data_IF_604180307442
#
_entry.id   IF_604180307442
#
_cell.length_a   1.000
_cell.length_b   1.000
_cell.length_c   1.000
_cell.angle_alpha   90.00
_cell.angle_beta   90.00
_cell.angle_gamma   90.00
#
_symmetry.space_group_name_H-M   'P 1'
#
loop_
_entity.id
_entity.type
_entity.pdbx_description
1 polymer ?
#
# COMPACT_ATOMS: atom_id res chain seq x y z
N UNK A 1 -23.63 29.55 35.63
CA UNK A 1 -23.65 27.76 35.89
C UNK A 1 -23.82 26.95 34.96
N UNK A 2 -23.05 26.44 34.39
CA UNK A 2 -22.53 25.29 33.29
C UNK A 2 -23.83 24.42 33.62
N UNK A 3 -24.78 24.35 33.02
CA UNK A 3 -26.37 22.99 32.86
C UNK A 3 -25.43 21.88 32.69
N UNK A 4 -25.12 20.95 33.55
CA UNK A 4 -24.98 19.95 33.77
C UNK A 4 -25.44 18.30 32.38
N UNK A 5 -26.48 18.97 32.12
CA UNK A 5 -27.12 18.12 30.85
C UNK A 5 -26.09 18.22 30.29
N UNK A 6 -25.77 19.88 29.73
CA UNK A 6 -25.17 20.05 28.62
C UNK A 6 -23.78 19.75 28.43
N UNK A 7 -22.91 19.11 29.80
CA UNK A 7 -21.96 18.42 29.77
C UNK A 7 -21.37 16.99 29.45
N UNK A 8 -22.83 16.11 29.77
CA UNK A 8 -23.31 15.16 29.82
C UNK A 8 -23.76 14.61 28.22
N UNK A 9 -24.39 15.49 27.57
CA UNK A 9 -25.05 15.31 26.26
C UNK A 9 -23.43 15.71 25.81
N UNK A 10 -22.45 16.56 25.98
CA UNK A 10 -21.53 16.84 25.21
C UNK A 10 -20.48 15.48 25.14
N UNK A 11 -20.07 14.85 26.51
CA UNK A 11 -19.20 13.72 26.84
C UNK A 11 -19.79 12.29 25.99
N UNK A 12 -20.93 12.34 26.11
CA UNK A 12 -21.83 11.09 24.83
C UNK A 12 -21.62 11.16 23.64
N UNK A 13 -21.30 12.45 23.40
CA UNK A 13 -21.03 12.39 21.74
C UNK A 13 -19.51 12.42 21.07
N UNK A 14 -18.40 13.09 22.69
CA UNK A 14 -17.18 12.78 22.47
C UNK A 14 -16.95 11.21 22.16
N UNK A 15 -17.72 10.08 23.52
CA UNK A 15 -17.51 8.95 23.37
C UNK A 15 -18.14 8.01 22.27
N UNK A 16 -19.11 8.53 21.70
CA UNK A 16 -19.93 7.98 19.92
C UNK A 16 -19.06 8.36 19.17
N UNK A 17 -18.32 9.40 18.67
CA UNK A 17 -16.89 9.98 17.84
C UNK A 17 -16.20 8.65 18.02
N UNK A 18 -15.34 8.92 19.49
CA UNK A 18 -14.20 8.14 19.65
C UNK A 18 -14.42 6.12 19.15
N UNK A 19 -15.75 5.98 19.64
CA UNK A 19 -16.05 4.27 19.24
C UNK A 19 -16.04 4.68 17.71
N UNK A 20 -17.06 5.24 17.22
CA UNK A 20 -17.21 5.25 15.44
C UNK A 20 -16.20 5.59 14.59
N UNK A 21 -14.87 5.92 15.42
CA UNK A 21 -13.33 6.22 14.92
C UNK A 21 -12.81 5.26 14.67
N UNK A 22 -13.02 4.42 15.86
CA UNK A 22 -12.29 3.18 16.25
C UNK A 22 -12.52 1.83 15.40
N UNK A 23 -13.90 2.04 14.69
CA UNK A 23 -14.82 0.89 13.74
C UNK A 23 -14.17 1.50 12.32
N UNK A 24 -14.42 2.60 12.13
CA UNK A 24 -14.10 2.79 10.95
C UNK A 24 -12.33 3.44 10.15
N UNK A 25 -12.16 3.36 11.07
CA UNK A 25 -10.21 3.58 10.87
C UNK A 25 -9.98 2.17 10.20
N UNK A 26 -10.17 0.83 10.33
CA UNK A 26 -10.28 -0.58 9.74
C UNK A 26 -10.60 -0.31 8.02
N UNK A 27 -12.32 -0.30 8.20
CA UNK A 27 -12.48 0.11 7.02
C UNK A 27 -12.48 0.64 6.18
N UNK A 28 -11.88 2.13 6.71
CA UNK A 28 -10.56 3.20 6.08
C UNK A 28 -9.46 2.48 5.61
N UNK A 29 -8.30 1.60 6.07
CA UNK A 29 -7.35 1.28 5.63
C UNK A 29 -7.72 0.07 5.04
N UNK A 30 -8.77 -0.32 5.06
CA UNK A 30 -9.03 -1.83 4.04
C UNK A 30 -9.60 -0.88 2.78
N UNK A 31 -10.36 0.07 2.62
CA UNK A 31 -10.97 0.96 1.22
C UNK A 31 -9.65 1.18 0.82
N UNK A 32 -8.48 1.96 1.08
CA UNK A 32 -7.38 2.24 0.60
C UNK A 32 -6.51 0.96 -0.01
N UNK A 33 -6.15 0.03 1.11
CA UNK A 33 -5.44 -1.13 0.23
C UNK A 33 -6.30 -1.64 -1.04
N UNK A 34 -7.67 -2.11 -0.69
CA UNK A 34 -8.53 -2.14 -2.02
C UNK A 34 -8.02 -1.13 -3.23
N UNK A 35 -7.64 -0.03 -3.09
CA UNK A 35 -8.15 1.03 -4.10
C UNK A 35 -6.68 0.95 -4.15
N UNK A 36 -5.51 0.26 -3.55
CA UNK A 36 -5.03 0.84 -4.31
C UNK A 36 -4.55 -0.70 -4.97
N UNK A 37 -4.80 -1.80 -4.69
CA UNK A 37 -4.61 -2.60 -5.51
C UNK A 37 -5.62 -2.63 -6.70
N UNK A 38 -6.62 -2.28 -6.82
CA UNK A 38 -7.18 -2.22 -8.41
C UNK A 38 -6.07 -1.00 -8.68
N UNK A 39 -5.79 -0.29 -8.39
CA UNK A 39 -5.36 1.18 -8.91
C UNK A 39 -3.77 0.63 -9.71
N UNK A 40 -3.32 -0.64 -8.69
CA UNK A 40 -1.73 -1.34 -9.30
C UNK A 40 -2.07 -2.09 -10.70
N UNK A 41 -3.21 -2.68 -10.57
CA UNK A 41 -3.65 -3.71 -11.45
C UNK A 41 -4.19 -2.91 -12.76
N UNK A 42 -4.88 -2.10 -12.60
CA UNK A 42 -5.50 -0.98 -13.94
C UNK A 42 -4.06 -0.45 -14.19
N UNK A 43 -2.90 0.16 -13.56
CA UNK A 43 -1.42 0.79 -14.06
C UNK A 43 -1.29 -0.53 -14.47
N UNK A 44 -0.99 -1.88 -14.16
CA UNK A 44 -0.40 -2.72 -15.00
C UNK A 44 -1.10 -3.14 -16.07
N UNK A 45 -2.13 -3.05 -16.38
CA UNK A 45 -2.95 -3.40 -17.65
C UNK A 45 -2.46 -2.46 -18.66
N UNK A 46 -2.72 -1.16 -18.21
CA UNK A 46 -2.52 0.34 -19.27
C UNK A 46 -0.82 -0.04 -19.51
N UNK A 47 -0.28 -0.20 -18.64
CA UNK A 47 1.50 -0.37 -18.94
C UNK A 47 2.13 -1.65 -20.21
N UNK A 48 1.10 -2.86 -20.12
CA UNK A 48 1.54 -3.63 -20.95
C UNK A 48 0.91 -3.09 -22.16
N UNK A 49 -0.07 -1.97 -22.48
CA UNK A 49 -0.30 -1.82 -23.79
C UNK A 49 0.13 -0.59 -24.11
N UNK A 50 0.99 0.07 -23.33
CA UNK A 50 1.35 1.22 -23.57
C UNK A 50 3.29 1.06 -23.55
N UNK A 51 3.86 0.81 -22.49
CA UNK A 51 5.18 0.64 -22.04
C UNK A 51 5.89 -0.82 -22.48
N UNK A 52 5.32 -1.51 -22.18
CA UNK A 52 5.36 -2.94 -22.10
C UNK A 52 5.05 -4.28 -23.21
N UNK A 53 4.43 -3.74 -24.33
CA UNK A 53 3.63 -4.78 -25.11
C UNK A 53 4.71 -5.44 -25.42
N UNK A 54 5.76 -5.53 -25.96
CA UNK A 54 6.38 -7.08 -26.10
C UNK A 54 6.64 -8.06 -24.95
N UNK A 55 6.43 -7.59 -23.78
CA UNK A 55 6.68 -8.49 -22.79
C UNK A 55 5.32 -8.71 -22.06
N UNK A 56 4.34 -8.32 -21.91
CA UNK A 56 3.30 -8.73 -21.45
C UNK A 56 3.19 -8.94 -20.22
N UNK A 57 2.65 -10.15 -19.86
CA UNK A 57 2.20 -10.57 -18.36
C UNK A 57 3.52 -10.82 -17.64
N UNK A 58 5.02 -10.98 -18.21
CA UNK A 58 6.25 -11.38 -17.99
C UNK A 58 6.43 -10.32 -17.84
N UNK A 59 6.37 -9.10 -17.56
CA UNK A 59 6.45 -8.00 -16.92
C UNK A 59 6.39 -8.08 -15.46
N UNK A 60 4.93 -8.73 -14.94
CA UNK A 60 4.14 -8.72 -13.83
C UNK A 60 5.11 -9.77 -12.63
N UNK A 61 5.22 -10.84 -13.65
CA UNK A 61 6.22 -12.04 -13.12
C UNK A 61 7.85 -11.54 -12.84
N UNK A 62 8.30 -10.59 -13.53
CA UNK A 62 9.65 -10.53 -13.11
C UNK A 62 9.68 -9.25 -11.91
N UNK A 63 8.84 -8.32 -12.06
CA UNK A 63 8.44 -7.55 -10.52
C UNK A 63 8.52 -8.61 -9.54
N UNK A 64 7.74 -9.73 -9.60
CA UNK A 64 7.60 -10.20 -8.02
C UNK A 64 9.08 -11.16 -7.87
N UNK A 65 9.60 -11.37 -8.98
CA UNK A 65 11.03 -12.11 -8.68
C UNK A 65 11.89 -11.17 -7.97
N UNK A 66 12.13 -10.39 -8.81
CA UNK A 66 12.64 -9.16 -8.44
C UNK A 66 12.57 -8.52 -6.77
N UNK A 67 11.27 -8.20 -6.73
CA UNK A 67 10.41 -8.01 -4.83
C UNK A 67 11.23 -8.96 -3.73
N UNK A 68 10.68 -10.19 -4.20
CA UNK A 68 11.31 -11.83 -3.58
C UNK A 68 12.55 -11.62 -3.26
N UNK A 69 13.48 -11.58 -4.65
CA UNK A 69 15.36 -11.47 -4.22
C UNK A 69 15.39 -10.42 -3.43
N UNK A 70 14.45 -9.20 -3.26
CA UNK A 70 15.61 -8.37 -2.77
C UNK A 70 14.84 -8.16 -0.98
N UNK A 71 13.63 -8.62 -1.00
CA UNK A 71 13.10 -9.48 0.33
C UNK A 71 14.36 -10.03 0.92
N UNK A 72 14.58 -11.27 0.32
CA UNK A 72 15.45 -12.40 0.84
C UNK A 72 17.05 -12.00 0.88
N UNK A 73 17.52 -11.16 -0.03
CA UNK A 73 19.30 -10.71 0.38
C UNK A 73 18.81 -9.33 1.02
N UNK A 74 17.85 -8.45 1.64
CA UNK A 74 18.02 -7.03 2.42
C UNK A 74 17.16 -7.19 3.74
N UNK A 75 16.68 -8.24 3.83
CA UNK A 75 15.87 -8.17 5.15
C UNK A 75 16.06 -9.29 5.74
N UNK A 76 17.46 -9.50 5.88
CA UNK A 76 17.70 -10.53 6.03
C UNK A 76 17.53 -11.21 8.19
N UNK A 77 16.95 -9.64 8.42
CA UNK A 77 16.48 -9.88 10.11
C UNK A 77 15.48 -8.62 10.13
N UNK A 78 14.83 -8.46 10.77
CA UNK A 78 13.92 -7.56 11.06
C UNK A 78 13.29 -7.72 12.49
N UNK A 79 12.95 -6.39 12.92
CA UNK A 79 12.61 -6.31 14.40
C UNK A 79 11.24 -7.29 14.61
N UNK A 80 10.26 -7.53 13.76
CA UNK A 80 9.27 -7.93 13.53
C UNK A 80 9.00 -9.69 13.33
N UNK A 81 9.78 -10.05 12.17
CA UNK A 81 9.88 -11.05 11.78
C UNK A 81 11.47 -12.20 11.45
N UNK A 82 11.40 -12.73 11.72
CA UNK A 82 13.29 -13.41 12.04
C UNK A 82 13.70 -13.77 10.64
N UNK A 83 12.84 -14.29 10.01
CA UNK A 83 13.35 -14.76 8.38
C UNK A 83 12.18 -13.81 7.48
N UNK A 84 12.40 -12.73 6.81
CA UNK A 84 11.39 -12.08 6.27
C UNK A 84 11.23 -12.51 4.75
N UNK A 85 12.12 -12.83 4.20
CA UNK A 85 12.72 -13.74 2.74
C UNK A 85 11.47 -15.16 2.68
N UNK A 86 11.73 -15.88 3.68
CA UNK A 86 11.09 -17.27 4.21
C UNK A 86 9.46 -17.21 4.14
N UNK A 87 9.09 -16.18 4.99
CA UNK A 87 7.70 -15.34 5.20
C UNK A 87 6.72 -14.85 4.02
N UNK A 88 8.03 -14.33 3.21
CA UNK A 88 7.19 -14.22 2.07
C UNK A 88 6.74 -15.21 0.99
N UNK A 89 8.09 -15.91 0.48
CA UNK A 89 7.96 -17.10 0.08
C UNK A 89 6.67 -17.94 0.34
N UNK A 90 6.62 -18.09 1.54
CA UNK A 90 5.08 -18.77 1.99
C UNK A 90 3.98 -17.99 1.84
N UNK A 91 3.90 -16.64 1.99
CA UNK A 91 2.48 -16.00 2.23
C UNK A 91 2.60 -16.03 0.39
N UNK A 92 3.35 -15.78 -0.79
CA UNK A 92 3.30 -16.02 -1.80
C UNK A 92 2.89 -17.12 -2.35
N UNK A 93 3.33 -18.66 -1.97
CA UNK A 93 2.99 -19.52 -2.37
C UNK A 93 1.54 -19.70 -1.99
N UNK A 94 1.18 -19.38 -0.61
CA UNK A 94 -0.27 -19.65 -0.52
C UNK A 94 -1.32 -19.05 -0.82
N UNK A 95 -1.16 -17.62 -1.27
CA UNK A 95 -1.48 -16.61 -2.14
C UNK A 95 -1.65 -17.46 -3.36
N UNK A 96 -0.40 -17.64 -4.16
CA UNK A 96 -0.63 -18.48 -5.37
C UNK A 96 -1.52 -19.81 -5.53
N UNK A 97 -1.18 -20.75 -4.31
CA UNK A 97 -2.37 -21.39 -4.19
C UNK A 97 -3.90 -21.19 -4.25
N UNK A 98 -4.28 -20.06 -3.65
CA UNK A 98 -5.64 -19.29 -3.69
C UNK A 98 -6.09 -18.96 -5.00
N UNK A 99 -5.43 -18.24 -5.81
CA UNK A 99 -5.20 -17.40 -6.65
C UNK A 99 -5.36 -18.24 -8.05
N UNK A 100 -4.58 -18.87 -7.81
CA UNK A 100 -4.97 -19.67 -9.24
C UNK A 100 -5.21 -21.32 -9.27
N UNK A 101 -4.82 -21.70 -8.05
CA UNK A 101 -5.40 -23.37 -8.15
C UNK A 101 -6.72 -23.34 -7.36
N UNK A 102 -7.28 -22.84 -6.34
CA UNK A 102 -8.55 -23.38 -5.90
C UNK A 102 -9.60 -22.54 -6.44
N UNK A 103 -9.06 -21.17 -6.43
CA UNK A 103 -10.10 -20.73 -8.01
C UNK A 103 -10.56 -21.18 -9.03
N UNK A 104 -9.74 -22.36 -9.83
CA UNK A 104 -9.70 -23.17 -11.01
C UNK A 104 -8.93 -22.00 -12.07
N UNK A 105 -8.45 -21.74 -12.27
CA UNK A 105 -8.11 -20.33 -13.00
C UNK A 105 -7.12 -21.18 -13.88
N UNK A 106 -5.99 -22.04 -13.21
CA UNK A 106 -5.03 -22.41 -14.37
C UNK A 106 -6.05 -23.95 -15.12
N UNK A 107 -6.85 -25.01 -14.57
CA UNK A 107 -7.87 -25.80 -15.39
C UNK A 107 -8.61 -24.82 -16.40
N UNK A 108 -9.38 -23.28 -15.93
CA UNK A 108 -9.83 -22.92 -16.66
C UNK A 108 -9.15 -22.36 -17.96
N UNK A 109 -7.64 -21.42 -17.90
CA UNK A 109 -6.63 -21.64 -18.66
C UNK A 109 -6.16 -22.56 -19.42
N UNK A 110 -6.24 -23.61 -19.09
CA UNK A 110 -5.68 -24.67 -19.99
C UNK A 110 -6.59 -25.40 -20.75
N UNK A 111 -7.73 -26.02 -20.47
CA UNK A 111 -9.38 -25.77 -21.09
C UNK A 111 -9.59 -25.22 -21.88
N UNK A 112 -9.50 -23.65 -21.82
CA UNK A 112 -9.74 -22.68 -22.79
C UNK A 112 -8.33 -22.40 -23.87
N UNK A 113 -7.51 -23.03 -23.69
CA UNK A 113 -6.51 -23.25 -24.31
C UNK A 113 -6.45 -23.98 -25.42
N UNK A 114 -6.74 -25.25 -24.82
CA UNK A 114 -7.33 -26.21 -25.64
C UNK A 114 -8.05 -26.46 -26.48
N UNK A 115 -9.80 -25.47 -26.24
CA UNK A 115 -10.10 -25.54 -27.07
C UNK A 115 -10.20 -24.49 -28.43
N UNK A 116 -9.36 -23.42 -28.28
CA UNK A 116 -8.42 -22.60 -29.03
C UNK A 116 -7.72 -23.28 -30.20
N UNK A 117 -7.24 -23.94 -29.47
CA UNK A 117 -6.22 -25.10 -30.24
C UNK A 117 -7.44 -26.20 -31.26
N UNK A 118 -8.43 -26.28 -31.17
CA UNK A 118 -9.04 -27.50 -31.71
C UNK A 118 -9.34 -27.64 -33.08
N UNK A 119 -8.78 -27.87 -34.09
CA UNK A 119 -9.16 -27.65 -35.58
C UNK A 119 -10.61 -27.82 -35.96
N UNK A 120 -10.74 -26.68 -36.39
CA UNK A 120 -12.32 -26.58 -36.92
C UNK A 120 -12.39 -26.47 -38.55
N UNK A 121 -13.74 -27.26 -39.16
CA UNK A 121 -13.74 -27.17 -40.58
C UNK A 121 -14.46 -26.38 -41.20
N UNK A 122 -14.64 -25.16 -41.64
CA UNK A 122 -15.01 -24.20 -42.59
C UNK A 122 -16.32 -23.50 -41.91
N UNK A 123 -16.86 -22.11 -42.37
CA UNK A 123 -17.16 -21.57 -42.11
C UNK A 123 -17.44 -20.39 -41.06
N UNK A 124 -17.12 -21.25 -39.29
CA UNK A 124 -16.73 -20.36 -38.50
C UNK A 124 -15.43 -20.00 -37.87
N UNK A 125 -14.45 -20.04 -39.04
CA UNK A 125 -13.34 -18.87 -39.12
C UNK A 125 -13.02 -17.55 -38.75
N UNK A 126 -13.44 -16.97 -39.01
CA UNK A 126 -14.00 -15.79 -38.47
C UNK A 126 -14.51 -15.57 -37.07
N UNK A 127 -15.54 -15.96 -36.62
CA UNK A 127 -15.86 -15.73 -35.68
C UNK A 127 -14.86 -16.13 -34.55
N UNK A 128 -14.98 -17.94 -34.62
CA UNK A 128 -13.73 -18.22 -34.01
C UNK A 128 -12.10 -17.27 -33.66
N UNK A 129 -11.45 -17.15 -35.07
CA UNK A 129 -10.96 -16.61 -34.71
C UNK A 129 -10.34 -15.21 -34.04
N UNK A 130 -11.55 -14.47 -34.34
CA UNK A 130 -11.95 -13.22 -33.24
C UNK A 130 -12.09 -13.51 -31.80
N UNK A 131 -13.09 -14.29 -30.92
CA UNK A 131 -13.19 -15.63 -29.62
C UNK A 131 -11.61 -15.99 -29.44
N UNK A 132 -10.49 -16.32 -30.58
CA UNK A 132 -9.50 -16.80 -29.91
C UNK A 132 -8.40 -15.84 -29.62
N UNK A 133 -8.79 -14.55 -30.36
CA UNK A 133 -7.79 -13.49 -30.08
C UNK A 133 -8.04 -12.78 -29.21
N UNK A 134 -9.38 -12.19 -28.74
CA UNK A 134 -9.83 -11.67 -27.44
C UNK A 134 -9.59 -13.03 -26.21
N UNK A 135 -9.79 -14.14 -26.06
CA UNK A 135 -9.72 -14.89 -25.01
C UNK A 135 -7.91 -14.88 -24.83
N UNK A 136 -7.22 -14.68 -25.70
CA UNK A 136 -5.45 -14.52 -25.65
C UNK A 136 -5.28 -13.50 -24.73
N UNK A 137 -6.00 -11.80 -25.10
CA UNK A 137 -6.29 -10.78 -24.78
C UNK A 137 -6.10 -10.95 -23.14
N UNK A 138 -7.95 -11.42 -22.96
CA UNK A 138 -7.74 -11.87 -21.55
C UNK A 138 -7.13 -12.67 -20.97
N UNK A 139 -6.75 -13.48 -21.20
CA UNK A 139 -6.16 -14.69 -20.71
C UNK A 139 -4.66 -14.09 -19.98
N UNK A 140 -3.79 -12.95 -21.10
CA UNK A 140 -2.75 -12.19 -20.74
C UNK A 140 -2.95 -11.12 -19.47
N UNK A 141 -4.44 -10.66 -19.44
CA UNK A 141 -4.53 -9.73 -19.06
C UNK A 141 -5.15 -10.18 -17.18
N UNK A 142 -5.54 -11.34 -17.54
CA UNK A 142 -5.79 -12.28 -16.02
C UNK A 142 -4.70 -12.53 -14.97
N UNK A 143 -3.82 -13.29 -16.25
CA UNK A 143 -2.29 -13.75 -15.40
C UNK A 143 -2.09 -12.80 -15.26
N UNK A 144 -1.29 -11.38 -15.23
CA UNK A 144 -0.76 -9.60 -15.08
C UNK A 144 -1.71 -9.40 -13.84
N UNK A 145 -2.71 -9.48 -13.73
CA UNK A 145 -3.72 -9.28 -12.58
C UNK A 145 -3.21 -10.06 -11.05
N UNK A 146 -3.09 -11.45 -11.65
CA UNK A 146 -2.70 -12.73 -10.52
C UNK A 146 -1.21 -12.07 -9.63
N UNK A 147 -0.51 -12.23 -10.85
CA UNK A 147 0.77 -11.88 -10.97
C UNK A 147 1.45 -10.30 -9.91
N UNK A 148 0.27 -9.21 -10.35
CA UNK A 148 0.32 -7.99 -9.81
C UNK A 148 -0.17 -7.74 -8.26
N UNK A 149 -1.15 -8.86 -8.39
CA UNK A 149 -1.88 -8.97 -6.75
C UNK A 149 -0.81 -9.82 -6.02
N UNK A 150 -0.19 -10.89 -6.03
CA UNK A 150 0.75 -10.91 -5.59
C UNK A 150 2.54 -10.36 -5.66
N UNK A 151 2.43 -9.53 -5.89
CA UNK A 151 3.44 -8.54 -6.02
C UNK A 151 3.00 -7.57 -4.96
N UNK A 152 2.05 -7.28 -5.04
CA UNK A 152 0.91 -6.24 -3.77
C UNK A 152 1.59 -7.12 -2.56
N UNK A 153 0.75 -8.13 -2.42
CA UNK A 153 1.38 -9.08 -1.11
C UNK A 153 2.68 -9.01 -0.88
N UNK A 154 3.34 -9.33 -1.47
CA UNK A 154 4.64 -8.98 -0.69
C UNK A 154 5.01 -7.54 -0.66
N UNK A 155 4.69 -6.53 -1.30
CA UNK A 155 4.88 -5.33 -0.85
C UNK A 155 4.20 -4.76 0.30
N UNK A 156 3.11 -5.10 0.43
CA UNK A 156 2.42 -5.23 1.91
C UNK A 156 3.14 -5.66 2.88
N UNK A 157 3.83 -6.78 3.03
CA UNK A 157 5.13 -7.34 3.66
C UNK A 157 5.96 -6.18 4.12
N UNK A 158 6.54 -5.90 3.13
CA UNK A 158 8.01 -5.11 3.05
C UNK A 158 7.27 -3.86 3.71
N UNK A 159 5.79 -3.40 3.78
CA UNK A 159 5.23 -1.78 4.25
C UNK A 159 5.29 -2.17 6.08
N UNK A 160 5.00 -3.48 6.37
CA UNK A 160 4.45 -4.07 7.49
C UNK A 160 6.29 -4.22 8.32
N UNK A 161 7.23 -4.62 7.45
CA UNK A 161 8.51 -4.41 7.82
C UNK A 161 8.86 -3.24 8.13
N UNK A 162 8.09 -2.32 7.61
CA UNK A 162 9.52 -0.76 7.75
C UNK A 162 8.26 -0.21 8.70
N UNK A 163 7.35 -0.55 9.08
CA UNK A 163 6.54 0.05 10.34
C UNK A 163 7.43 0.33 11.17
N UNK A 164 8.02 0.23 12.15
CA UNK A 164 9.37 -0.16 13.26
C UNK A 164 9.94 1.62 12.36
N UNK A 165 10.82 1.42 11.57
CA UNK A 165 10.98 2.96 11.00
C UNK A 165 10.27 3.67 10.90
N UNK A 166 8.93 4.55 10.63
CA UNK A 166 8.18 4.95 10.54
C UNK A 166 8.01 5.44 12.46
N UNK A 167 7.73 4.47 12.73
CA UNK A 167 7.13 4.92 14.76
C UNK A 167 8.53 5.34 15.15
N UNK A 168 9.49 4.85 14.98
CA UNK A 168 11.32 5.60 15.07
C UNK A 168 11.11 6.91 14.45
N UNK A 169 10.83 7.23 13.64
CA UNK A 169 11.27 8.55 12.60
C UNK A 169 10.05 9.40 13.18
N UNK A 170 9.16 9.22 13.76
CA UNK A 170 8.01 9.88 14.65
C UNK A 170 8.48 9.88 15.92
N UNK A 171 8.58 9.06 16.51
CA UNK A 171 9.26 9.12 18.03
C UNK A 171 10.26 10.12 17.89
N UNK A 172 11.53 9.83 17.54
CA UNK A 172 12.79 11.01 17.21
C UNK A 172 12.08 12.77 16.96
N UNK A 173 11.32 13.00 16.19
CA UNK A 173 10.67 13.77 15.76
C UNK A 173 9.78 14.38 16.97
N UNK A 174 9.08 13.52 17.52
CA UNK A 174 8.30 14.25 18.82
C UNK A 174 9.31 14.84 20.05
N UNK A 175 10.19 13.63 20.26
CA UNK A 175 11.28 14.04 21.16
C UNK A 175 12.32 15.30 20.92
N UNK A 176 12.52 15.34 19.65
CA UNK A 176 13.46 17.22 19.37
C UNK A 176 12.84 18.02 18.94
N UNK A 177 11.14 17.38 19.09
CA UNK A 177 10.03 19.03 18.70
C UNK A 177 9.71 19.35 20.17
N UNK A 178 9.45 18.36 21.32
CA UNK A 178 9.26 18.79 22.97
C UNK A 178 10.51 19.66 23.04
N UNK A 179 11.71 19.31 22.97
CA UNK A 179 12.94 20.36 23.40
C UNK A 179 13.35 21.30 23.08
N UNK A 180 12.97 21.70 20.98
CA UNK A 180 12.59 22.86 20.94
C UNK A 180 11.64 23.82 21.45
N UNK A 181 10.59 22.99 21.68
CA UNK A 181 9.39 23.68 22.40
C UNK A 181 9.89 24.12 23.56
N UNK A 182 10.91 23.24 24.53
CA UNK A 182 10.87 23.81 26.24
C UNK A 182 12.04 24.68 25.69
N UNK A 183 13.20 24.55 25.00
CA UNK A 183 14.16 25.74 24.65
C UNK A 183 13.24 26.97 24.23
N UNK A 184 12.59 26.83 23.89
CA UNK A 184 11.72 28.33 23.11
C UNK A 184 11.27 29.25 24.40
N UNK A 185 10.67 28.33 25.41
CA UNK A 185 10.41 28.70 26.48
C UNK A 185 11.00 29.60 27.09
N UNK A 186 12.44 29.58 27.31
CA UNK A 186 13.25 30.19 27.65
C UNK A 186 13.73 31.15 27.38
N UNK A 187 13.74 31.29 25.72
CA UNK A 187 13.49 32.67 24.79
C UNK A 187 12.23 33.19 24.45
N UNK A 188 12.33 34.40 24.32
CA UNK A 188 10.74 35.33 23.68
C UNK A 188 10.80 35.43 22.29
N UNK A 189 10.33 33.84 21.88
CA UNK A 189 10.12 33.42 20.61
C UNK A 189 8.73 33.06 20.75
N UNK A 190 7.94 33.97 19.62
CA UNK A 190 6.44 33.78 19.48
C UNK A 190 6.03 32.16 18.52
N UNK A 191 4.75 31.84 19.38
CA UNK A 191 4.31 31.05 18.75
C UNK A 191 3.30 30.93 17.69
N UNK A 192 3.74 30.25 16.51
CA UNK A 192 2.98 30.13 15.21
C UNK A 192 1.73 28.84 15.26
N UNK A 193 0.43 30.02 15.28
CA UNK A 193 -0.85 28.75 15.23
C UNK A 193 -1.17 28.28 13.88
N UNK A 194 -0.81 29.07 12.87
CA UNK A 194 -0.57 28.99 11.50
C UNK A 194 0.02 27.79 11.16
N UNK A 195 1.53 27.44 11.68
CA UNK A 195 2.09 26.07 11.45
C UNK A 195 1.77 25.13 11.90
N UNK A 196 0.97 25.25 13.32
CA UNK A 196 0.59 24.08 14.00
C UNK A 196 -0.21 23.15 12.98
N UNK A 197 -1.10 24.36 12.54
CA UNK A 197 -2.21 23.73 11.79
C UNK A 197 -2.09 23.00 10.58
N UNK A 198 -1.10 23.88 9.89
CA UNK A 198 -0.71 23.15 8.28
C UNK A 198 0.49 21.94 8.60
N UNK A 199 0.47 21.84 9.38
CA UNK A 199 1.86 20.75 9.79
C UNK A 199 0.61 19.17 10.30
N UNK A 200 -0.24 19.53 11.43
CA UNK A 200 -0.98 18.55 12.06
C UNK A 200 -2.25 18.30 10.23
N UNK A 201 -2.00 18.93 9.84
CA UNK A 201 -3.50 18.91 8.33
C UNK A 201 -2.26 18.40 7.29
N UNK A 202 -0.90 17.75 7.48
CA UNK A 202 -0.33 17.30 6.48
C UNK A 202 0.11 15.92 7.04
N UNK A 203 0.12 15.60 8.07
CA UNK A 203 0.76 14.33 9.18
C UNK A 203 -0.23 12.78 8.56
N UNK A 204 -1.23 12.99 8.12
CA UNK A 204 -2.09 11.97 7.31
C UNK A 204 -1.84 11.86 6.41
N UNK A 205 -1.93 12.73 5.11
CA UNK A 205 -1.23 12.65 3.81
C UNK A 205 0.14 12.17 3.76
N UNK A 206 1.08 12.41 4.92
CA UNK A 206 2.99 12.08 4.80
C UNK A 206 2.77 10.50 5.38
N UNK A 207 1.40 9.89 6.18
CA UNK A 207 1.61 9.10 6.60
C UNK A 207 0.93 8.00 5.21
N UNK A 208 -0.15 7.93 4.62
CA UNK A 208 -0.99 7.57 3.89
C UNK A 208 -0.50 7.43 2.16
N UNK A 209 -0.07 8.66 1.49
CA UNK A 209 0.69 8.94 0.44
C UNK A 209 1.95 8.05 -0.01
N UNK A 210 2.49 7.75 0.33
CA UNK A 210 3.62 7.17 0.38
C UNK A 210 3.70 5.47 0.06
N UNK A 211 2.67 5.46 1.12
CA UNK A 211 1.73 3.96 1.10
C UNK A 211 1.43 3.05 -0.31
N UNK A 212 0.64 4.27 -0.96
CA UNK A 212 0.38 4.33 -1.61
C UNK A 212 0.73 4.20 -2.93
N UNK A 213 1.62 5.39 -3.15
CA UNK A 213 2.29 5.28 -4.08
C UNK A 213 3.45 4.29 -4.61
N UNK A 214 3.82 3.52 -3.33
CA UNK A 214 4.47 2.81 -3.34
C UNK A 214 4.27 0.91 -3.59
N UNK A 215 2.73 0.61 -3.17
CA UNK A 215 2.19 -0.38 -3.47
C UNK A 215 1.67 -0.03 -5.19
N UNK A 216 1.20 1.29 -5.88
CA UNK A 216 0.61 1.23 -6.69
C UNK A 216 1.62 1.29 -8.15
N UNK A 217 3.33 1.77 -7.56
CA UNK A 217 4.15 1.32 -8.40
C UNK A 217 4.23 0.50 -9.44
N UNK A 218 4.26 0.44 -11.03
CA UNK A 218 4.15 -0.35 -11.74
C UNK A 218 5.62 -1.18 -12.33
N UNK A 219 6.50 -0.42 -11.23
CA UNK A 219 7.86 -0.83 -11.50
C UNK A 219 8.18 -1.46 -10.39
N UNK A 220 9.78 -2.30 -10.09
CA UNK A 220 10.52 -2.16 -8.90
C UNK A 220 11.11 -1.51 -8.60
N UNK A 221 11.21 -1.06 -7.08
CA UNK A 221 12.14 -0.15 -6.81
C UNK A 221 12.23 -0.46 -5.81
N UNK A 222 13.75 -0.41 -5.20
CA UNK A 222 14.18 -0.60 -3.51
C UNK A 222 13.31 0.17 -2.45
N UNK A 223 12.44 -0.42 -1.96
CA UNK A 223 11.62 0.20 -0.76
C UNK A 223 12.23 0.82 -0.42
N UNK A 224 13.62 1.08 0.39
CA UNK A 224 14.08 2.17 0.98
C UNK A 224 14.47 3.70 0.29
N UNK A 225 14.53 3.30 -1.05
CA UNK A 225 14.44 5.02 -2.07
C UNK A 225 12.87 5.37 -1.59
N UNK A 226 12.04 4.99 -1.33
CA UNK A 226 10.68 5.27 -0.89
C UNK A 226 10.26 5.63 -0.22
N UNK A 227 10.24 4.60 1.53
CA UNK A 227 10.02 4.78 2.73
C UNK A 227 10.73 5.96 3.41
N UNK A 228 12.29 5.64 3.22
CA UNK A 228 13.25 6.04 3.99
C UNK A 228 12.71 7.66 4.11
N UNK A 229 13.30 8.45 2.83
CA UNK A 229 12.63 9.41 2.70
C UNK A 229 11.25 10.18 3.04
N UNK A 230 10.60 9.37 3.05
CA UNK A 230 9.01 9.61 3.62
C UNK A 230 9.03 9.22 5.26
N UNK A 231 9.73 8.50 5.87
CA UNK A 231 9.64 8.31 6.68
C UNK A 231 10.53 9.48 7.47
N UNK A 232 11.72 10.62 7.31
CA UNK A 232 12.11 11.11 7.73
C UNK A 232 11.67 12.53 7.37
N UNK A 233 10.99 12.89 6.53
CA UNK A 233 9.93 13.64 6.19
C UNK A 233 8.67 14.10 7.34
N UNK A 234 8.19 12.59 7.37
CA UNK A 234 7.02 12.75 8.49
C UNK A 234 7.98 12.89 9.72
N UNK A 235 8.92 12.12 10.46
CA UNK A 235 9.56 12.81 11.27
C UNK A 235 9.84 14.32 11.77
N UNK A 236 10.43 14.97 10.40
CA UNK A 236 10.13 16.75 10.60
C UNK A 236 9.10 17.42 10.87
N UNK A 237 8.16 17.17 10.11
CA UNK A 237 6.74 17.06 10.42
C UNK A 237 5.67 17.09 11.94
N UNK A 238 6.02 15.87 12.50
CA UNK A 238 6.00 15.66 13.90
C UNK A 238 7.02 16.81 14.72
N UNK A 239 8.20 16.87 14.40
CA UNK A 239 9.09 17.77 14.95
C UNK A 239 8.59 19.28 15.43
N UNK A 240 8.27 19.59 14.02
CA UNK A 240 7.72 20.98 13.62
C UNK A 240 6.02 21.12 14.51
N UNK A 241 5.48 20.14 14.32
CA UNK A 241 3.95 19.87 15.22
C UNK A 241 4.33 19.97 16.88
N UNK A 242 4.67 19.34 17.13
CA UNK A 242 5.25 19.05 18.75
C UNK A 242 6.05 20.44 19.03
N UNK A 243 6.96 21.15 18.40
CA UNK A 243 7.17 22.42 18.19
C UNK A 243 6.49 23.45 18.51
N UNK A 244 5.45 23.88 17.89
CA UNK A 244 4.50 24.96 17.25
C UNK A 244 3.38 24.29 18.52
N UNK A 245 2.94 23.50 19.31
CA UNK A 245 1.97 23.22 19.92
C UNK A 245 1.91 23.65 21.23
N UNK A 246 0.54 25.19 21.03
CA UNK A 246 -0.10 25.19 21.99
C UNK A 246 -0.74 25.20 23.06
N UNK A 247 -0.31 25.13 24.57
CA UNK A 247 -0.84 24.14 25.61
C UNK A 247 -2.55 25.02 26.24
N UNK A 248 -2.87 26.01 25.38
CA UNK A 248 -4.31 26.62 25.46
C UNK A 248 -5.09 27.07 23.87
N UNK A 249 -5.32 26.44 22.96
CA UNK A 249 -6.21 26.13 22.48
C UNK A 249 -7.63 25.89 23.24
#
# INVERSE_FOLDING_TARGET
MKDPANTAQRQQGQRRGLLASIVTLPMRLLGVLIGSLILSIVIECVGMHLFWPEQGWRHSQSMLQYELDQLSTHFTRSAIVQEPGRTAHQLVDTAYQWIFVKTGLLDWMSNASARARAPSHDAARDFRYYLSQVYTWTESYLIAAAFTTLTFVVRLLVLFLTLPLFLLSTFVGFVDGLVRRDVRKFGAGRESGFIYHRAKASLMPLVVLPWIIYLALPISVHPLLILLPSALVLGAVVCIAASTFKKYL
#
